data_IF_597980604771
#
_entry.id   IF_597980604771
#
_cell.length_a   1.000
_cell.length_b   1.000
_cell.length_c   1.000
_cell.angle_alpha   90.00
_cell.angle_beta   90.00
_cell.angle_gamma   90.00
#
_symmetry.space_group_name_H-M   'P 1'
#
loop_
_entity.id
_entity.type
_entity.pdbx_description
1 polymer ?
#
# COMPACT_ATOMS: atom_id res chain seq x y z
N UNK A 1 -14.43 -7.21 -10.75
CA UNK A 1 -15.53 -5.87 -11.57
C UNK A 1 -15.28 -4.88 -11.18
N UNK A 2 -15.45 -4.38 -9.78
CA UNK A 2 -15.61 -2.54 -9.84
C UNK A 2 -14.22 -1.88 -10.63
N UNK A 3 -12.70 -2.99 -10.27
CA UNK A 3 -11.53 -2.03 -10.74
C UNK A 3 -11.59 -1.69 -12.07
N UNK A 4 -12.24 -2.66 -13.00
CA UNK A 4 -12.91 -2.54 -15.10
C UNK A 4 -14.01 -1.70 -15.15
N UNK A 5 -14.38 -1.38 -13.86
CA UNK A 5 -15.50 0.11 -14.22
C UNK A 5 -14.72 1.08 -13.86
N UNK A 6 -14.08 0.90 -12.92
CA UNK A 6 -13.54 2.46 -12.59
C UNK A 6 -12.42 2.71 -13.35
N UNK A 7 -11.51 1.63 -13.87
CA UNK A 7 -10.74 2.26 -15.45
C UNK A 7 -11.78 2.68 -16.32
N UNK A 8 -12.33 2.26 -16.65
CA UNK A 8 -13.62 2.81 -17.90
C UNK A 8 -14.45 3.65 -17.69
N UNK A 9 -14.57 4.30 -16.36
CA UNK A 9 -15.00 5.72 -15.83
C UNK A 9 -13.99 6.90 -15.70
N UNK A 10 -12.85 6.54 -15.22
CA UNK A 10 -12.26 7.62 -14.65
C UNK A 10 -11.15 7.57 -15.30
N UNK A 11 -10.47 6.56 -16.16
CA UNK A 11 -9.25 6.56 -16.79
C UNK A 11 -8.11 5.59 -16.17
N UNK A 12 -8.43 5.23 -14.39
CA UNK A 12 -7.28 4.60 -13.57
C UNK A 12 -8.19 3.74 -12.84
N UNK A 13 -7.42 2.69 -12.21
CA UNK A 13 -7.73 1.43 -11.36
C UNK A 13 -8.14 2.18 -10.13
N UNK A 14 -8.98 3.02 -9.80
CA UNK A 14 -9.22 3.69 -8.07
C UNK A 14 -9.63 2.66 -7.81
N UNK A 15 -9.33 2.46 -6.47
CA UNK A 15 -9.93 1.43 -5.14
C UNK A 15 -11.22 0.86 -5.57
N UNK A 16 -12.01 -0.16 -5.99
CA UNK A 16 -13.45 -0.35 -5.89
C UNK A 16 -14.50 -0.31 -4.94
N UNK A 17 -13.80 -0.05 -3.67
CA UNK A 17 -14.70 0.29 -2.46
C UNK A 17 -14.17 1.45 -1.47
N UNK A 18 -13.85 2.33 -2.35
CA UNK A 18 -13.87 3.42 -2.04
C UNK A 18 -14.27 4.87 -2.63
N UNK A 19 -14.68 5.76 -2.20
CA UNK A 19 -15.01 7.15 -3.60
C UNK A 19 -13.93 7.59 -4.39
N UNK A 20 -13.34 7.72 -5.22
CA UNK A 20 -13.18 8.42 -6.07
C UNK A 20 -13.37 9.69 -6.74
N UNK A 21 -12.47 10.51 -6.35
CA UNK A 21 -12.21 12.41 -6.86
C UNK A 21 -12.68 12.45 -8.60
N UNK A 22 -12.65 11.03 -8.79
CA UNK A 22 -12.27 11.35 -10.51
C UNK A 22 -10.98 12.35 -11.07
N UNK A 23 -10.23 12.94 -10.17
CA UNK A 23 -9.14 13.86 -10.50
C UNK A 23 -8.02 12.55 -9.98
N UNK A 24 -7.29 11.61 -11.39
CA UNK A 24 -5.93 10.92 -10.89
C UNK A 24 -4.68 11.81 -9.75
N UNK A 25 -4.47 12.97 -9.98
CA UNK A 25 -3.55 13.34 -8.98
C UNK A 25 -4.17 13.06 -7.33
N UNK A 26 -5.17 13.44 -7.29
CA UNK A 26 -6.02 13.19 -6.02
C UNK A 26 -6.35 12.02 -5.18
N UNK A 27 -5.95 11.48 -6.09
CA UNK A 27 -6.56 9.33 -6.00
C UNK A 27 -5.49 8.91 -5.96
N UNK A 28 -3.65 9.03 -6.29
CA UNK A 28 -2.56 8.51 -6.42
C UNK A 28 -3.01 7.25 -5.07
N UNK A 29 -3.13 7.68 -4.20
CA UNK A 29 -2.91 7.07 -2.87
C UNK A 29 -3.86 5.53 -3.16
N UNK A 30 -4.91 6.04 -3.83
CA UNK A 30 -6.41 5.01 -3.87
C UNK A 30 -6.43 4.25 -5.20
N UNK A 31 -5.12 4.63 -6.00
CA UNK A 31 -5.00 3.72 -7.44
C UNK A 31 -4.73 2.25 -6.91
N UNK A 32 -5.34 1.02 -7.14
CA UNK A 32 -5.10 -0.38 -7.14
C UNK A 32 -3.45 -0.62 -7.69
N UNK A 33 -2.66 -1.31 -6.68
CA UNK A 33 -2.64 -1.50 -5.08
C UNK A 33 -2.22 -0.25 -4.52
N UNK A 34 -3.12 -0.13 -3.65
CA UNK A 34 -3.60 1.56 -2.77
C UNK A 34 -2.13 1.39 -1.61
N UNK A 35 -1.96 2.41 -1.48
CA UNK A 35 -0.62 3.18 -0.58
C UNK A 35 -0.84 2.48 0.13
N UNK A 36 -2.08 1.97 1.21
CA UNK A 36 -2.71 1.45 2.35
C UNK A 36 -2.97 0.23 2.72
N UNK A 37 -2.34 -0.66 1.12
CA UNK A 37 -2.41 -2.04 1.60
C UNK A 37 -1.60 -3.01 2.30
N UNK A 38 -0.17 -2.89 2.26
CA UNK A 38 0.90 -3.05 2.87
C UNK A 38 0.82 -3.21 4.51
N UNK A 39 0.30 -2.01 4.91
CA UNK A 39 0.27 -1.37 5.93
C UNK A 39 -0.66 -2.27 6.68
N UNK A 40 -1.86 -2.48 5.71
CA UNK A 40 -3.42 -2.99 6.53
C UNK A 40 -3.12 -4.55 6.10
N UNK A 41 -2.26 -5.40 5.40
CA UNK A 41 -2.04 -6.63 5.58
C UNK A 41 -1.19 -7.24 6.54
N UNK A 42 -0.19 -6.32 7.15
CA UNK A 42 0.31 -6.23 8.15
C UNK A 42 0.01 -6.22 9.42
N UNK A 43 -1.21 -5.53 9.57
CA UNK A 43 -1.85 -5.54 10.68
C UNK A 43 -2.89 -5.95 10.86
N UNK A 44 -3.65 -6.59 9.60
CA UNK A 44 -5.04 -7.04 9.40
C UNK A 44 -4.97 -7.96 8.65
N UNK A 45 -3.99 -8.57 7.80
CA UNK A 45 -4.31 -10.04 7.48
C UNK A 45 -5.06 -9.78 5.86
N UNK A 46 -5.63 -8.51 5.86
CA UNK A 46 -6.16 -8.41 4.37
C UNK A 46 -6.60 -6.64 3.86
N UNK A 47 -6.54 -6.46 3.19
CA UNK A 47 -6.58 -4.88 2.58
C UNK A 47 -7.83 -4.63 2.78
N UNK A 48 -8.04 -3.20 2.88
CA UNK A 48 -9.44 -2.59 3.11
C UNK A 48 -10.67 -3.17 2.06
N UNK A 49 -10.29 -3.26 0.73
CA UNK A 49 -11.47 -3.95 -0.34
C UNK A 49 -11.23 -5.39 -0.14
N UNK A 50 -10.39 -6.14 0.67
CA UNK A 50 -10.03 -7.36 0.93
C UNK A 50 -9.98 -8.38 -0.03
N UNK A 51 -9.65 -7.51 -1.41
CA UNK A 51 -8.87 -8.12 -2.65
C UNK A 51 -7.45 -8.53 -2.21
N UNK A 52 -6.35 -7.90 -1.41
CA UNK A 52 -5.35 -9.06 -0.99
C UNK A 52 -5.34 -9.21 0.38
N UNK A 53 -5.02 -10.66 0.53
CA UNK A 53 -4.86 -11.27 2.03
C UNK A 53 -3.38 -11.73 2.74
N UNK A 54 -3.13 -11.43 3.41
CA UNK A 54 -1.89 -12.85 4.22
C UNK A 54 -1.94 -14.23 4.06
N UNK A 55 -0.85 -14.76 3.80
CA UNK A 55 -0.65 -16.09 4.05
C UNK A 55 -1.77 -16.88 5.29
N UNK A 56 -1.55 -16.25 6.34
CA UNK A 56 -2.60 -16.52 7.35
C UNK A 56 -4.16 -16.83 7.22
N UNK A 57 -4.62 -15.75 6.13
CA UNK A 57 -6.03 -16.06 5.52
C UNK A 57 -6.32 -16.97 4.51
N UNK A 58 -4.85 -17.01 3.87
CA UNK A 58 -4.77 -18.09 2.29
C UNK A 58 -5.20 -19.51 3.26
N UNK A 59 -4.36 -19.86 4.20
CA UNK A 59 -3.95 -20.94 4.63
C UNK A 59 -5.42 -21.54 5.91
N UNK A 60 -6.41 -20.16 5.57
CA UNK A 60 -7.20 -20.45 6.96
C UNK A 60 -7.06 -20.21 8.46
N UNK A 61 -5.47 -19.72 8.77
CA UNK A 61 -5.40 -19.82 9.65
C UNK A 61 -6.32 -18.36 11.13
N UNK A 62 -6.51 -17.80 9.35
CA UNK A 62 -7.64 -16.41 10.08
C UNK A 62 -8.31 -16.17 9.06
N UNK A 63 -9.22 -15.53 9.85
CA UNK A 63 -10.57 -15.36 8.77
C UNK A 63 -10.25 -13.87 8.31
N UNK A 64 -10.92 -13.76 6.94
CA UNK A 64 -11.50 -12.59 6.78
C UNK A 64 -12.00 -11.25 7.46
N UNK A 65 -11.37 -10.38 8.04
CA UNK A 65 -12.36 -9.28 8.40
C UNK A 65 -12.68 -7.69 8.61
N UNK A 66 -13.53 -7.00 8.63
CA UNK A 66 -13.45 -5.48 8.55
C UNK A 66 -12.36 -5.07 9.04
N UNK A 67 -11.69 -3.59 8.35
CA UNK A 67 -10.47 -3.09 8.56
C UNK A 67 -10.96 -1.68 8.71
N UNK A 68 -10.27 -0.85 9.82
CA UNK A 68 -10.28 0.49 9.65
C UNK A 68 -9.93 1.30 8.44
N UNK A 69 -10.71 2.48 7.94
CA UNK A 69 -10.03 3.16 6.79
C UNK A 69 -9.06 4.18 7.12
N UNK A 70 -7.56 3.56 6.76
CA UNK A 70 -6.46 4.30 6.61
C UNK A 70 -6.41 6.03 6.14
N UNK A 71 -7.01 5.84 5.18
CA UNK A 71 -6.80 6.71 4.18
C UNK A 71 -7.40 8.25 5.10
N UNK A 72 -6.83 8.78 5.09
CA UNK A 72 -7.54 10.80 6.28
C UNK A 72 -8.68 11.25 4.87
N UNK A 73 -9.27 11.94 5.98
CA UNK A 73 -10.27 12.81 5.63
C UNK A 73 -9.93 14.03 4.17
N UNK A 74 -11.02 14.28 3.30
CA UNK A 74 -10.47 15.07 2.30
C UNK A 74 -9.67 16.26 2.66
N UNK A 75 -10.04 16.37 4.01
CA UNK A 75 -9.18 18.06 4.35
C UNK A 75 -8.48 17.50 4.70
N UNK A 76 -7.74 16.95 5.43
CA UNK A 76 -6.31 16.25 6.08
C UNK A 76 -5.65 15.84 4.98
N UNK A 77 -5.62 15.28 3.54
CA UNK A 77 -4.87 14.48 2.79
C UNK A 77 -3.65 15.36 2.22
N UNK A 78 -3.95 16.59 2.04
CA UNK A 78 -2.79 17.80 2.03
C UNK A 78 -2.01 18.05 2.63
N UNK A 79 -2.09 17.68 4.01
CA UNK A 79 -1.30 17.83 5.17
C UNK A 79 -0.42 16.89 5.20
N UNK A 80 -0.64 15.58 4.55
CA UNK A 80 0.32 14.76 4.80
C UNK A 80 1.44 14.59 3.57
N UNK A 81 0.95 15.38 2.62
CA UNK A 81 1.60 15.35 1.31
C UNK A 81 3.16 16.25 1.83
N UNK A 82 2.35 17.64 2.19
CA UNK A 82 3.34 18.59 2.52
C UNK A 82 4.22 17.91 3.27
N UNK A 83 4.29 17.09 4.53
CA UNK A 83 4.97 16.34 5.68
C UNK A 83 6.28 16.30 5.07
N UNK A 84 5.86 15.40 3.99
CA UNK A 84 6.46 13.88 3.30
C UNK A 84 7.82 15.11 2.12
N UNK A 85 7.09 16.13 1.58
CA UNK A 85 8.23 17.66 1.14
C UNK A 85 8.82 17.72 2.23
N UNK A 86 8.62 18.21 3.04
CA UNK A 86 9.42 18.74 3.76
C UNK A 86 10.57 18.29 4.98
N UNK A 87 10.40 16.88 5.05
CA UNK A 87 11.32 15.62 5.16
C UNK A 87 11.98 15.52 4.07
N UNK A 88 11.87 15.52 2.97
CA UNK A 88 12.69 14.92 2.22
C UNK A 88 14.04 16.48 1.97
N UNK A 89 13.41 17.73 2.39
CA UNK A 89 14.98 18.89 2.57
C UNK A 89 15.59 18.53 3.46
N UNK A 90 15.14 17.45 4.59
CA UNK A 90 15.62 17.77 5.53
C UNK A 90 16.94 16.53 5.53
N UNK A 91 17.01 15.70 4.30
CA UNK A 91 18.01 14.59 4.16
C UNK A 91 17.20 13.08 4.86
N UNK A 92 16.52 13.54 5.52
CA UNK A 92 15.52 12.20 6.60
C UNK A 92 14.28 11.65 5.56
N UNK A 93 14.76 10.22 5.46
CA UNK A 93 13.67 9.70 4.42
C UNK A 93 13.04 9.22 5.83
N UNK A 94 11.74 9.73 5.18
CA UNK A 94 10.41 9.38 6.38
C UNK A 94 10.33 7.55 6.24
N UNK A 95 10.95 6.76 6.09
CA UNK A 95 10.45 5.59 5.85
C UNK A 95 11.90 4.68 5.68
N UNK A 96 12.44 3.68 6.42
CA UNK A 96 13.27 2.65 5.89
C UNK A 96 13.57 2.65 4.79
N UNK A 97 14.45 2.23 3.91
CA UNK A 97 14.35 1.22 2.86
C UNK A 97 14.95 -0.28 2.52
N UNK A 98 14.12 -1.06 2.37
CA UNK A 98 14.47 -2.53 1.98
C UNK A 98 14.74 -3.39 0.54
N UNK A 99 15.94 -3.58 0.81
CA UNK A 99 16.33 -4.28 -0.39
C UNK A 99 15.73 -5.82 -0.09
N UNK A 100 16.03 -6.55 -1.46
CA UNK A 100 15.60 -7.79 -1.10
C UNK A 100 17.21 -8.66 -1.58
N UNK A 101 17.45 -8.94 -1.20
CA UNK A 101 18.74 -9.69 -1.29
C UNK A 101 18.83 -11.25 -2.29
N UNK A 102 17.83 -11.26 -2.86
CA UNK A 102 17.71 -11.98 -4.20
C UNK A 102 17.65 -11.66 -5.50
N UNK A 103 17.15 -10.20 -5.48
CA UNK A 103 16.85 -9.71 -6.88
C UNK A 103 16.95 -8.50 -6.79
N UNK A 104 16.93 -7.74 -5.69
CA UNK A 104 17.63 -6.38 -5.74
C UNK A 104 16.28 -5.37 -5.41
N UNK A 105 15.31 -5.94 -5.35
CA UNK A 105 14.35 -5.07 -5.60
C UNK A 105 14.03 -4.08 -4.08
N UNK A 106 13.75 -3.30 -4.18
CA UNK A 106 13.81 -1.81 -3.23
C UNK A 106 12.34 -1.32 -3.15
N UNK A 107 12.19 -1.16 -1.82
CA UNK A 107 10.68 -0.42 -1.32
C UNK A 107 11.15 0.09 0.36
N UNK A 108 10.48 1.47 -0.03
CA UNK A 108 10.32 2.49 1.40
C UNK A 108 9.43 1.91 1.76
N UNK A 109 9.48 1.82 3.46
CA UNK A 109 8.36 1.44 4.06
C UNK A 109 8.58 0.98 5.51
N UNK A 110 7.68 1.28 6.50
CA UNK A 110 8.23 0.67 7.61
C UNK A 110 8.55 -0.85 7.73
N UNK A 111 8.05 -1.72 7.37
CA UNK A 111 8.15 -3.26 6.91
C UNK A 111 8.35 -3.55 5.86
N UNK A 112 9.41 -4.54 5.10
CA UNK A 112 9.51 -5.39 4.52
C UNK A 112 8.39 -5.96 3.81
N UNK A 113 7.89 -5.74 2.50
CA UNK A 113 6.94 -7.51 2.49
C UNK A 113 7.21 -8.79 2.80
N UNK A 114 5.85 -9.18 3.18
CA UNK A 114 5.62 -10.66 3.65
C UNK A 114 6.59 -11.60 2.34
N UNK A 115 6.46 -11.24 0.96
CA UNK A 115 6.60 -11.42 -0.41
C UNK A 115 7.59 -10.87 -1.38
N UNK A 116 8.84 -11.24 -1.42
CA UNK A 116 9.34 -9.84 -2.55
C UNK A 116 8.04 -10.02 -4.42
N UNK A 117 7.77 -8.74 -4.15
CA UNK A 117 6.89 -8.52 -5.85
C UNK A 117 7.29 -9.25 -7.22
N UNK A 118 9.07 -9.11 -7.19
CA UNK A 118 9.48 -9.59 -8.15
C UNK A 118 9.96 -10.97 -8.02
N UNK A 119 10.37 -11.71 -7.28
CA UNK A 119 10.92 -12.84 -7.41
C UNK A 119 10.45 -13.87 -6.08
N UNK A 120 9.22 -13.48 -5.36
CA UNK A 120 8.97 -13.95 -4.28
C UNK A 120 9.41 -14.38 -3.22
N UNK A 121 10.75 -14.51 -3.17
CA UNK A 121 11.30 -14.55 -2.01
C UNK A 121 10.84 -13.72 -0.75
N UNK A 122 10.68 -14.38 0.41
CA UNK A 122 10.07 -14.13 2.31
C UNK A 122 10.96 -13.26 2.46
N UNK A 123 9.94 -12.29 3.30
CA UNK A 123 10.37 -11.38 4.63
C UNK A 123 11.76 -11.74 4.41
N UNK A 124 12.27 -12.47 5.25
CA UNK A 124 13.31 -12.77 6.22
C UNK A 124 14.51 -12.57 5.09
N UNK A 125 14.71 -12.99 3.67
CA UNK A 125 15.63 -11.94 2.18
C UNK A 125 15.39 -10.88 2.06
N UNK A 126 14.72 -10.07 2.73
CA UNK A 126 15.15 -8.79 3.33
C UNK A 126 16.22 -8.09 3.75
N UNK A 127 17.05 -6.85 3.39
CA UNK A 127 17.73 -6.13 4.48
C UNK A 127 17.59 -4.95 4.88
N UNK A 128 17.78 -3.95 5.70
CA UNK A 128 17.54 -2.57 5.95
C UNK A 128 18.77 -2.11 4.77
N UNK A 129 18.98 -1.22 4.01
CA UNK A 129 19.35 -0.74 2.92
C UNK A 129 19.85 1.13 3.47
N UNK A 130 18.84 1.70 4.04
CA UNK A 130 19.24 3.10 4.78
C UNK A 130 17.59 3.16 5.22
#
# INVERSE_FOLDING_TARGET
EGLLVNDRRYGYMSCPCRLASGVKAEDLDIICPCDYRDPDLNDHDACYCALYVSQKVLSGERAVRPIPERRPDAGKRGVAARKSAENVASGALPYPVWRCKVCGYLCARENPPEACPVCKAKKDRFERFI
#
